data_IF_814403320154
#
_entry.id   IF_814403320154
#
_cell.length_a   1.000
_cell.length_b   1.000
_cell.length_c   1.000
_cell.angle_alpha   90.00
_cell.angle_beta   90.00
_cell.angle_gamma   90.00
#
_symmetry.space_group_name_H-M   'P 1'
#
loop_
_entity.id
_entity.type
_entity.pdbx_description
1 polymer ?
#
# COMPACT_ATOMS: atom_id res chain seq x y z
N UNK A 1 -6.69 38.53 0.90
CA UNK A 1 -5.90 37.58 0.01
C UNK A 1 -4.61 37.29 0.87
N UNK A 2 -4.46 36.22 1.08
CA UNK A 2 -3.62 35.42 1.37
C UNK A 2 -2.38 34.59 0.53
N UNK A 3 -1.21 35.37 0.10
CA UNK A 3 -0.50 34.97 -0.95
C UNK A 3 -0.05 33.15 -0.85
N UNK A 4 -0.30 32.28 -1.89
CA UNK A 4 -0.10 31.40 -1.58
C UNK A 4 1.58 30.96 -2.08
N UNK A 5 2.26 30.55 -0.99
CA UNK A 5 3.63 30.30 -1.19
C UNK A 5 3.71 29.11 -2.53
N UNK A 6 4.95 29.33 -2.98
CA UNK A 6 4.65 28.43 -3.87
C UNK A 6 6.23 27.04 -3.39
N UNK A 7 4.82 26.15 -2.94
CA UNK A 7 5.49 24.69 -2.49
C UNK A 7 6.26 23.76 -3.84
N UNK A 8 7.41 23.41 -3.91
CA UNK A 8 8.25 22.81 -5.04
C UNK A 8 7.81 21.68 -6.02
N UNK A 9 7.55 21.16 -7.41
CA UNK A 9 7.17 20.88 -8.20
C UNK A 9 6.96 19.38 -7.49
N UNK A 10 7.02 18.58 -6.79
CA UNK A 10 7.38 16.89 -6.58
C UNK A 10 5.91 16.81 -6.52
N UNK A 11 4.96 17.64 -5.87
CA UNK A 11 3.53 17.09 -5.16
C UNK A 11 2.50 17.81 -5.46
N UNK A 12 2.66 17.94 -7.07
CA UNK A 12 1.70 18.63 -8.22
C UNK A 12 0.61 18.19 -8.43
N UNK A 13 0.42 16.92 -8.31
CA UNK A 13 -1.11 16.14 -8.04
C UNK A 13 -1.82 16.30 -7.15
N UNK A 14 -1.70 16.57 -5.44
CA UNK A 14 -2.09 16.08 -4.96
C UNK A 14 -3.14 18.00 -4.13
N UNK A 15 -4.67 16.91 -5.10
CA UNK A 15 -6.18 17.79 -4.33
C UNK A 15 -6.19 17.07 -2.82
N UNK A 16 -5.80 17.83 -1.68
CA UNK A 16 -6.38 17.63 -0.50
C UNK A 16 -7.94 16.92 -0.20
N UNK A 17 -8.65 17.63 -0.93
CA UNK A 17 -9.97 17.84 -0.84
C UNK A 17 -10.68 16.00 -0.77
N UNK A 18 -10.03 14.77 -1.27
CA UNK A 18 -10.74 13.83 -1.62
C UNK A 18 -10.03 12.56 -1.82
N UNK A 19 -8.87 12.75 -0.89
CA UNK A 19 -7.79 11.41 -0.74
C UNK A 19 -8.64 10.28 -0.15
N UNK A 20 -8.79 9.01 -0.63
CA UNK A 20 -9.16 8.01 -0.12
C UNK A 20 -7.40 7.05 -0.27
N UNK A 21 -7.62 6.48 0.99
CA UNK A 21 -6.77 5.36 1.82
C UNK A 21 -7.13 3.53 1.56
N UNK A 22 -5.84 3.55 1.35
CA UNK A 22 -6.49 1.83 1.60
C UNK A 22 -5.35 1.44 2.42
N UNK A 23 -5.51 0.66 3.67
CA UNK A 23 -4.73 -0.22 4.51
C UNK A 23 -4.44 -2.06 4.09
N UNK A 24 -3.56 -1.91 3.76
CA UNK A 24 -2.64 -3.30 2.75
C UNK A 24 -1.75 -4.37 3.93
N UNK A 25 -2.47 -4.46 4.56
CA UNK A 25 -1.88 -6.36 5.44
C UNK A 25 -2.06 -7.22 5.22
N UNK A 26 -3.38 -7.69 5.03
CA UNK A 26 -4.22 -9.30 4.77
C UNK A 26 -2.75 -9.76 3.29
N UNK A 27 -2.74 -11.25 3.58
CA UNK A 27 -2.28 -11.93 2.49
C UNK A 27 -2.61 -13.04 2.41
N UNK A 28 -2.53 -14.05 0.94
CA UNK A 28 -3.06 -15.25 0.75
C UNK A 28 -2.96 -16.21 2.02
N UNK A 29 -1.65 -15.84 2.39
CA UNK A 29 -0.96 -16.78 3.49
C UNK A 29 -0.97 -16.07 4.95
N UNK A 30 -1.55 -14.88 5.05
CA UNK A 30 -1.29 -14.32 6.57
C UNK A 30 -2.57 -13.36 6.62
N UNK A 31 -3.52 -13.98 7.40
CA UNK A 31 -4.94 -13.21 7.95
C UNK A 31 -4.63 -12.91 9.34
N UNK A 32 -5.71 -13.86 10.49
CA UNK A 32 -5.10 -13.90 11.63
C UNK A 32 -4.23 -14.03 12.41
N UNK A 33 -2.92 -14.70 11.54
CA UNK A 33 -1.65 -14.65 11.43
C UNK A 33 -0.84 -13.75 11.00
N UNK A 34 -1.24 -12.21 11.72
CA UNK A 34 -0.83 -11.59 10.83
C UNK A 34 0.97 -10.95 11.06
N UNK A 35 1.27 -11.60 11.88
CA UNK A 35 2.54 -11.21 12.04
C UNK A 35 3.69 -12.16 10.74
N UNK A 36 3.39 -13.47 10.54
CA UNK A 36 3.61 -13.81 9.34
C UNK A 36 3.35 -13.27 8.13
N UNK A 37 3.73 -12.16 7.77
CA UNK A 37 3.11 -11.48 6.48
C UNK A 37 4.64 -11.87 6.00
N UNK A 38 4.82 -11.78 4.23
CA UNK A 38 5.78 -12.00 3.90
C UNK A 38 6.16 -11.37 2.63
N UNK A 39 5.08 -10.36 2.13
CA UNK A 39 5.78 -9.31 1.31
C UNK A 39 6.92 -8.23 1.99
N UNK A 40 7.77 -8.16 1.29
CA UNK A 40 8.91 -7.80 1.27
C UNK A 40 9.38 -6.14 1.19
N UNK A 41 10.08 -5.65 2.07
CA UNK A 41 10.53 -4.05 1.27
C UNK A 41 11.99 -3.86 1.60
N UNK A 42 12.89 -4.53 0.73
CA UNK A 42 14.17 -4.24 0.67
C UNK A 42 14.67 -2.70 0.35
N UNK A 43 15.66 -2.10 1.56
CA UNK A 43 16.05 -1.03 1.31
C UNK A 43 17.32 -0.28 0.66
N UNK A 44 17.69 0.08 0.02
CA UNK A 44 18.68 0.27 -0.91
C UNK A 44 18.70 1.68 -0.65
N UNK A 45 19.21 2.62 -1.83
CA UNK A 45 18.56 4.60 -2.20
C UNK A 45 16.77 4.54 -2.10
N UNK A 46 16.34 3.51 -2.19
CA UNK A 46 14.93 3.87 -2.42
C UNK A 46 14.13 2.24 -1.47
N UNK A 47 12.67 1.90 -1.31
CA UNK A 47 12.31 0.61 -0.98
C UNK A 47 11.81 -0.03 -1.86
N UNK A 48 12.08 -1.36 -2.42
CA UNK A 48 11.75 -2.33 -3.30
C UNK A 48 11.03 -2.82 -2.61
N UNK A 49 9.29 -2.84 -3.07
CA UNK A 49 8.53 -3.74 -1.85
C UNK A 49 8.08 -5.11 -3.51
N UNK A 50 7.91 -6.34 -2.69
CA UNK A 50 7.16 -7.72 -3.57
C UNK A 50 6.88 -8.42 -2.87
N UNK A 51 5.30 -8.34 -3.12
CA UNK A 51 4.00 -9.26 -2.89
C UNK A 51 2.83 -8.97 -3.02
N UNK A 52 1.88 -9.86 -2.42
CA UNK A 52 0.69 -9.59 -2.64
C UNK A 52 -0.42 -9.34 -1.29
N UNK A 53 -0.88 -8.19 -1.36
CA UNK A 53 -1.91 -7.83 -0.34
C UNK A 53 -3.56 -8.31 -0.88
N UNK A 54 -4.37 -8.98 -0.07
CA UNK A 54 -5.41 -9.86 -0.39
C UNK A 54 -7.06 -9.10 0.46
N UNK A 55 -7.82 -9.05 -0.42
CA UNK A 55 -8.88 -8.56 0.30
C UNK A 55 -8.62 -6.69 0.98
N UNK A 56 -8.11 -6.44 0.31
CA UNK A 56 -8.00 -4.78 0.78
C UNK A 56 -9.45 -3.78 0.14
N UNK A 57 -9.72 -2.98 0.99
CA UNK A 57 -10.76 -2.51 0.59
C UNK A 57 -10.29 -1.25 0.32
N UNK A 58 -11.63 -1.03 -0.49
CA UNK A 58 -11.48 0.51 -1.46
C UNK A 58 -10.26 0.46 -2.38
N UNK A 59 -9.43 -0.56 -2.43
CA UNK A 59 -8.08 -0.41 -2.96
C UNK A 59 -8.37 -0.32 -4.54
N UNK A 60 -9.48 0.25 -5.30
CA UNK A 60 -9.93 0.52 -6.37
C UNK A 60 -10.01 1.68 -6.80
N UNK A 61 -10.37 2.58 -5.21
CA UNK A 61 -10.05 4.03 -5.21
C UNK A 61 -9.32 4.56 -4.54
N UNK A 62 -8.61 4.11 -4.13
CA UNK A 62 -7.51 4.84 -3.12
C UNK A 62 -6.45 5.45 -3.56
N UNK A 63 -6.15 6.74 -3.16
CA UNK A 63 -5.04 7.36 -3.91
C UNK A 63 -4.28 7.06 -3.43
N UNK A 64 -3.75 6.22 -2.34
CA UNK A 64 -2.81 5.75 -1.60
C UNK A 64 -3.05 4.55 -0.67
N UNK A 65 -1.63 4.11 -0.23
CA UNK A 65 -1.61 2.51 0.24
C UNK A 65 -1.15 3.02 1.19
N UNK A 66 -1.45 1.88 2.72
CA UNK A 66 -0.73 1.76 3.70
C UNK A 66 -0.50 0.54 3.87
N UNK A 67 0.91 0.19 3.43
CA UNK A 67 1.38 -1.22 2.77
C UNK A 67 2.38 -1.40 4.59
N UNK A 68 1.81 -2.77 4.71
CA UNK A 68 2.67 -3.72 6.08
C UNK A 68 3.69 -4.60 5.28
N UNK A 69 4.90 -4.29 5.57
CA UNK A 69 5.95 -5.03 4.52
C UNK A 69 6.98 -5.00 5.89
N UNK A 70 7.57 -6.55 5.42
CA UNK A 70 8.79 -6.83 6.53
C UNK A 70 10.41 -6.20 5.70
N UNK A 71 10.55 -5.34 6.60
CA UNK A 71 12.05 -4.56 6.43
C UNK A 71 13.17 -5.19 6.66
N UNK A 72 12.87 -6.33 8.14
CA UNK A 72 14.01 -6.33 9.11
C UNK A 72 13.47 -8.17 9.01
N UNK A 73 14.19 -8.86 7.94
CA UNK A 73 13.89 -10.16 7.91
C UNK A 73 14.37 -11.74 9.52
N UNK A 74 15.32 -10.47 9.70
CA UNK A 74 15.88 -11.12 11.22
C UNK A 74 15.51 -10.87 12.36
N UNK A 75 14.35 -10.07 11.92
CA UNK A 75 13.24 -9.76 13.77
C UNK A 75 11.92 -10.38 13.38
N UNK A 76 11.94 -11.48 14.22
CA UNK A 76 10.94 -12.19 14.27
C UNK A 76 9.46 -11.61 14.53
N UNK A 77 8.41 -11.65 14.34
CA UNK A 77 7.13 -11.23 14.25
C UNK A 77 6.69 -9.94 14.13
N UNK A 78 6.30 -8.72 14.86
CA UNK A 78 5.80 -7.39 14.55
C UNK A 78 7.00 -6.64 14.37
N UNK A 79 7.58 -6.80 15.44
CA UNK A 79 9.12 -5.73 15.24
C UNK A 79 9.43 -5.77 13.78
N UNK A 80 9.73 -7.19 13.05
CA UNK A 80 10.21 -6.63 11.81
C UNK A 80 9.77 -6.39 10.58
N UNK A 81 8.34 -5.56 11.15
CA UNK A 81 7.24 -4.93 9.98
C UNK A 81 7.51 -3.50 10.00
N UNK A 82 7.14 -2.72 8.92
CA UNK A 82 6.83 -1.48 9.02
C UNK A 82 5.77 -1.33 7.96
N UNK A 83 5.08 -0.12 8.55
CA UNK A 83 4.37 0.97 7.61
C UNK A 83 4.86 1.71 6.32
N UNK A 84 4.43 1.01 5.28
CA UNK A 84 5.00 2.14 4.57
C UNK A 84 3.92 2.85 2.96
N UNK A 85 4.26 3.83 2.98
CA UNK A 85 3.25 4.76 2.33
C UNK A 85 3.52 4.48 0.62
N UNK A 86 2.43 3.81 -0.12
CA UNK A 86 2.62 3.93 -1.56
C UNK A 86 1.31 4.48 -2.41
N UNK A 87 1.99 5.33 -3.26
CA UNK A 87 1.00 6.01 -4.16
C UNK A 87 0.35 5.44 -5.20
N UNK A 88 -1.02 5.50 -5.52
CA UNK A 88 -1.48 4.86 -6.54
C UNK A 88 -0.51 5.27 -7.66
N UNK A 89 -0.28 4.56 -8.57
CA UNK A 89 0.12 4.57 -9.98
C UNK A 89 1.81 4.73 -10.19
N UNK A 90 2.31 4.75 -8.55
CA UNK A 90 3.66 3.59 -8.53
C UNK A 90 4.33 2.67 -9.44
N UNK A 91 4.76 2.82 -10.27
CA UNK A 91 5.73 1.73 -11.36
C UNK A 91 5.85 0.13 -10.02
N UNK A 92 5.10 -1.02 -10.53
CA UNK A 92 5.14 -2.19 -10.31
C UNK A 92 4.34 -2.55 -9.10
N UNK A 93 3.30 -1.37 -9.08
CA UNK A 93 1.82 -1.83 -8.52
C UNK A 93 0.64 -1.79 -8.86
N UNK A 94 0.44 -3.14 -8.60
CA UNK A 94 -0.90 -3.16 -9.74
C UNK A 94 -2.13 -3.82 -9.20
N UNK A 95 -3.16 -3.85 -9.24
CA UNK A 95 -4.61 -4.28 -8.93
C UNK A 95 -4.78 -5.59 -9.73
N UNK A 96 -5.40 -6.61 -8.41
CA UNK A 96 -6.20 -7.97 -8.96
C UNK A 96 -7.71 -7.47 -9.59
N UNK A 97 -8.69 -8.47 -9.65
CA UNK A 97 -10.09 -8.51 -10.24
C UNK A 97 -10.75 -8.00 -9.01
N UNK A 98 -11.64 -7.06 -8.93
CA UNK A 98 -12.93 -7.00 -7.44
C UNK A 98 -13.34 -7.99 -7.34
N UNK A 99 -13.81 -8.72 -5.57
CA UNK A 99 -13.53 -9.96 -5.16
C UNK A 99 -15.83 -9.77 -5.60
N UNK A 100 -16.22 -10.98 -5.68
CA UNK A 100 -17.77 -11.14 -5.43
C UNK A 100 -17.43 -11.84 -4.44
N UNK A 101 -18.59 -10.57 -3.61
CA UNK A 101 -18.87 -10.74 -1.90
C UNK A 101 -20.43 -11.34 -1.78
N UNK A 102 -20.84 -12.08 -0.77
CA UNK A 102 -22.17 -11.88 -0.51
C UNK A 102 -22.70 -11.21 0.21
N UNK A 103 -22.25 -10.28 0.86
CA UNK A 103 -22.81 -9.18 1.09
C UNK A 103 -21.39 -7.74 1.13
N UNK A 104 -21.70 -6.26 1.35
CA UNK A 104 -20.77 -5.78 1.65
C UNK A 104 -20.31 -5.03 0.44
N UNK A 105 -21.47 -5.12 -0.73
CA UNK A 105 -21.04 -5.07 -2.27
C UNK A 105 -20.53 -3.70 -2.84
N UNK A 106 -21.15 -2.71 -1.84
CA UNK A 106 -20.62 -1.22 -1.97
C UNK A 106 -19.05 -1.30 -1.38
N UNK A 107 -18.29 -1.72 -0.50
CA UNK A 107 -17.29 -1.61 -0.47
C UNK A 107 -16.31 -2.74 -1.42
N UNK A 108 -15.68 -2.08 -2.25
CA UNK A 108 -15.01 -2.80 -3.09
C UNK A 108 -13.58 -3.18 -2.53
N UNK A 109 -13.10 -4.37 -3.04
CA UNK A 109 -11.81 -5.21 -2.60
C UNK A 109 -11.11 -5.83 -3.69
N UNK A 110 -10.34 -5.84 -3.50
CA UNK A 110 -9.59 -6.68 -4.66
C UNK A 110 -7.38 -6.67 -3.73
N UNK A 111 -7.17 -7.71 -4.57
CA UNK A 111 -5.67 -7.53 -4.38
C UNK A 111 -4.58 -6.85 -4.76
N UNK A 112 -3.96 -6.11 -3.94
CA UNK A 112 -2.85 -5.01 -4.44
C UNK A 112 -1.55 -5.12 -4.55
N UNK A 113 -0.96 -5.35 -5.41
CA UNK A 113 0.47 -6.44 -5.81
C UNK A 113 1.30 -5.69 -6.12
N UNK A 114 2.24 -5.40 -5.53
CA UNK A 114 3.94 -5.18 -6.02
C UNK A 114 4.67 -6.20 -6.79
N UNK A 115 5.28 -5.89 -8.38
CA UNK A 115 6.47 -6.26 -8.72
C UNK A 115 7.60 -5.42 -8.67
N UNK A 116 8.59 -5.88 -7.61
CA UNK A 116 9.66 -4.82 -8.10
C UNK A 116 9.12 -3.13 -7.88
N UNK A 117 7.94 -2.87 -6.84
CA UNK A 117 7.41 -1.32 -6.71
C UNK A 117 8.75 -0.77 -5.94
N UNK A 118 8.92 0.06 -6.31
CA UNK A 118 9.89 1.37 -5.94
C UNK A 118 9.33 2.64 -5.20
N UNK A 119 9.59 3.26 -3.96
CA UNK A 119 9.51 3.92 -2.96
C UNK A 119 10.03 4.79 -2.55
N UNK A 120 10.50 5.71 -2.92
CA UNK A 120 11.56 6.90 -2.26
C UNK A 120 11.12 6.83 -0.50
N UNK A 121 12.08 6.60 0.20
CA UNK A 121 12.32 6.92 1.36
C UNK A 121 12.24 8.01 2.04
#
# INVERSE_FOLDING_TARGET
>A
MVRRSRRPATCLGWRPENLIASFALTEPGAGSDAASLRTRAERDDEYVINGTKRFITNAPEAGIYTVMARTQPDIAGADGISAILVERGTPGLSLGKPDKKMGQRGAHTCDVIFENCRVPV
#
